data_IF_650914913516
#
_entry.id   IF_650914913516
#
_cell.length_a   1.000
_cell.length_b   1.000
_cell.length_c   1.000
_cell.angle_alpha   90.00
_cell.angle_beta   90.00
_cell.angle_gamma   90.00
#
_symmetry.space_group_name_H-M   'P 1'
#
loop_
_entity.id
_entity.type
_entity.pdbx_description
1 polymer ?
#
# COMPACT_ATOMS: atom_id res chain seq x y z
N UNK A 1 47.66 -18.36 32.65
CA UNK A 1 46.55 -18.90 32.93
C UNK A 1 45.26 -17.66 32.31
N UNK A 2 44.89 -17.94 31.17
CA UNK A 2 44.41 -17.01 31.30
C UNK A 2 42.80 -17.51 30.41
N UNK A 3 41.61 -16.96 31.17
CA UNK A 3 40.88 -17.26 31.78
C UNK A 3 39.81 -17.01 30.47
N UNK A 4 39.09 -17.95 30.10
CA UNK A 4 38.02 -17.48 28.66
C UNK A 4 36.52 -17.39 29.90
N UNK A 5 36.30 -16.41 29.92
CA UNK A 5 34.58 -15.87 29.93
C UNK A 5 33.73 -16.12 29.22
N UNK A 6 32.82 -17.84 29.34
CA UNK A 6 31.61 -18.04 28.46
C UNK A 6 30.81 -17.13 28.70
N UNK A 7 30.41 -16.26 27.94
CA UNK A 7 29.10 -14.94 27.52
C UNK A 7 28.03 -16.53 27.00
N UNK A 8 27.27 -16.69 27.72
CA UNK A 8 26.39 -17.54 28.01
C UNK A 8 25.02 -16.34 28.31
N UNK A 9 24.44 -15.92 27.49
CA UNK A 9 23.66 -14.88 27.98
C UNK A 9 23.26 -14.91 26.41
N UNK A 10 22.65 -15.28 25.67
CA UNK A 10 21.51 -15.36 24.70
C UNK A 10 20.10 -14.50 25.21
N UNK A 11 20.48 -13.18 24.47
CA UNK A 11 19.37 -12.41 24.93
C UNK A 11 18.53 -12.93 23.71
N UNK A 12 17.34 -13.02 23.81
CA UNK A 12 16.46 -12.94 22.63
C UNK A 12 16.15 -11.67 22.02
N UNK A 13 16.49 -11.91 21.13
CA UNK A 13 16.20 -10.77 19.81
C UNK A 13 14.79 -10.84 19.87
N UNK A 14 14.52 -9.18 20.54
CA UNK A 14 13.26 -8.68 20.82
C UNK A 14 12.41 -9.44 19.20
N UNK A 15 11.39 -9.89 19.28
CA UNK A 15 10.17 -10.16 19.22
C UNK A 15 9.89 -8.93 17.42
N UNK A 16 10.48 -9.45 16.39
CA UNK A 16 10.36 -8.13 15.35
C UNK A 16 8.50 -7.81 15.64
N UNK A 17 8.58 -6.37 15.74
CA UNK A 17 7.38 -6.22 16.18
C UNK A 17 6.56 -6.39 15.11
N UNK A 18 5.29 -6.83 15.33
CA UNK A 18 3.97 -7.46 14.18
C UNK A 18 4.21 -5.92 13.33
N UNK A 19 4.45 -6.17 12.44
CA UNK A 19 4.25 -5.30 11.50
C UNK A 19 3.10 -4.70 11.02
N UNK A 20 2.75 -3.88 11.74
CA UNK A 20 0.58 -3.77 11.54
C UNK A 20 0.67 -2.67 10.17
N UNK A 21 -0.22 -2.91 9.78
CA UNK A 21 -0.28 -2.32 8.25
C UNK A 21 -1.39 -1.41 8.51
N UNK A 22 -1.50 -0.32 7.36
CA UNK A 22 -2.32 0.60 7.57
C UNK A 22 -3.35 0.20 6.28
N UNK A 23 -4.81 0.07 6.39
CA UNK A 23 -5.12 -0.75 4.88
C UNK A 23 -6.96 0.39 4.75
N UNK A 24 -6.31 1.36 3.79
CA UNK A 24 -7.97 1.61 3.38
C UNK A 24 -8.18 1.86 2.19
N UNK A 25 -9.59 0.96 2.47
CA UNK A 25 -10.18 0.67 1.41
C UNK A 25 -11.70 1.41 0.77
N UNK A 26 -12.25 1.67 0.18
CA UNK A 26 -13.30 2.16 -0.53
C UNK A 26 -14.30 0.98 -0.54
N UNK A 27 -15.33 1.58 0.25
CA UNK A 27 -16.76 1.25 0.46
C UNK A 27 -17.34 -0.04 -0.55
N UNK A 28 -17.01 0.57 -1.47
CA UNK A 28 -17.48 -0.46 -2.98
C UNK A 28 -16.61 -1.50 -3.52
N UNK A 29 -15.83 -1.61 -2.82
CA UNK A 29 -14.57 -2.89 -3.51
C UNK A 29 -15.80 -4.00 -2.65
N UNK A 30 -16.31 -4.92 -3.89
CA UNK A 30 -16.75 -6.12 -3.42
C UNK A 30 -16.20 -7.12 -2.42
N UNK A 31 -16.64 -7.81 -1.35
CA UNK A 31 -16.21 -8.71 -0.83
C UNK A 31 -15.01 -8.67 -0.22
N UNK A 32 -15.06 -6.93 0.30
CA UNK A 32 -13.95 -6.47 0.99
C UNK A 32 -13.38 -6.96 2.92
N UNK A 33 -14.48 -7.84 3.50
CA UNK A 33 -14.48 -8.27 4.19
C UNK A 33 -12.86 -9.78 3.91
N UNK A 34 -13.54 -10.35 2.99
CA UNK A 34 -12.66 -11.50 2.35
C UNK A 34 -11.23 -11.43 2.44
N UNK A 35 -10.90 -9.84 1.92
CA UNK A 35 -9.63 -8.78 1.47
C UNK A 35 -9.05 -9.00 2.46
N UNK A 36 -9.58 -8.42 3.66
CA UNK A 36 -8.97 -8.31 5.09
C UNK A 36 -8.87 -9.10 5.70
N UNK A 37 -9.55 -9.94 5.10
CA UNK A 37 -9.52 -11.79 6.37
C UNK A 37 -8.15 -12.17 5.46
N UNK A 38 -7.84 -12.55 4.02
CA UNK A 38 -6.76 -12.48 3.38
C UNK A 38 -5.30 -12.18 4.03
N UNK A 39 -5.46 -11.05 4.95
CA UNK A 39 -4.40 -10.11 5.03
C UNK A 39 -3.17 -11.33 5.65
N UNK A 40 -1.85 -11.40 5.93
CA UNK A 40 -1.12 -12.53 6.57
C UNK A 40 -0.74 -11.22 7.66
N UNK A 41 -0.88 -10.43 7.87
CA UNK A 41 -0.27 -9.38 9.17
C UNK A 41 -1.56 -8.62 9.67
N UNK A 42 -1.59 -8.06 11.02
CA UNK A 42 -2.55 -6.98 11.56
C UNK A 42 -2.19 -6.00 11.13
N UNK A 43 -3.83 -5.77 10.64
CA UNK A 43 -4.44 -4.38 10.20
C UNK A 43 -4.57 -3.20 10.78
N UNK A 44 -4.87 -1.99 11.12
CA UNK A 44 -5.62 -0.91 11.22
C UNK A 44 -6.50 -0.70 9.63
N UNK A 45 -7.53 -0.63 9.57
CA UNK A 45 -8.52 -0.68 8.44
C UNK A 45 -9.34 0.78 8.51
N UNK A 46 -9.43 1.21 7.58
CA UNK A 46 -10.04 2.74 7.17
C UNK A 46 -11.16 2.19 5.93
N UNK A 47 -12.19 2.29 6.40
CA UNK A 47 -12.84 2.17 5.38
C UNK A 47 -13.43 3.77 4.73
N UNK A 48 -14.11 4.12 2.96
CA UNK A 48 -14.18 5.41 2.54
C UNK A 48 -15.37 5.23 1.69
N UNK A 49 -16.03 5.98 2.60
CA UNK A 49 -17.61 6.10 1.99
C UNK A 49 -17.17 6.61 0.72
N UNK A 50 -18.67 6.67 -0.23
CA UNK A 50 -18.48 7.52 -1.74
C UNK A 50 -18.61 8.63 -1.19
N UNK A 51 -18.96 9.63 0.12
CA UNK A 51 -18.59 11.21 0.39
C UNK A 51 -17.44 11.65 0.97
N UNK A 52 -16.35 10.60 0.99
CA UNK A 52 -15.44 10.88 1.81
C UNK A 52 -14.60 11.23 1.45
N UNK A 53 -13.66 12.55 1.45
CA UNK A 53 -12.94 13.09 1.33
C UNK A 53 -11.82 11.94 1.08
N UNK A 54 -11.05 11.26 0.53
CA UNK A 54 -10.58 10.09 0.51
C UNK A 54 -8.84 10.17 1.43
N UNK A 55 -8.22 11.37 1.13
CA UNK A 55 -6.75 11.69 1.33
C UNK A 55 -7.13 12.39 3.05
N UNK A 56 -8.21 12.70 2.85
CA UNK A 56 -8.34 13.55 4.60
C UNK A 56 -8.25 12.16 5.47
N UNK A 57 -9.12 11.22 5.10
CA UNK A 57 -9.18 10.01 5.83
C UNK A 57 -7.77 9.23 6.10
N UNK A 58 -7.23 8.81 4.60
CA UNK A 58 -6.13 8.34 5.26
C UNK A 58 -5.30 9.10 5.82
N UNK A 59 -5.10 10.27 5.75
CA UNK A 59 -4.35 11.15 6.73
C UNK A 59 -4.52 11.13 8.15
N UNK A 60 -5.83 10.82 8.61
CA UNK A 60 -6.45 11.11 9.83
C UNK A 60 -5.85 9.41 10.69
N UNK A 61 -6.22 8.74 9.79
CA UNK A 61 -6.11 6.93 9.93
C UNK A 61 -3.98 7.17 10.03
N UNK A 62 -3.54 7.54 9.36
CA UNK A 62 -1.94 7.26 9.57
C UNK A 62 -1.52 7.81 10.53
N UNK A 63 -1.68 8.80 11.15
CA UNK A 63 -1.42 9.96 11.97
C UNK A 63 -2.02 9.09 13.56
N UNK A 64 -2.89 8.31 13.80
CA UNK A 64 -2.98 7.76 15.00
C UNK A 64 -2.49 6.08 15.02
N UNK A 65 -2.22 5.72 13.79
CA UNK A 65 -1.14 4.73 13.79
C UNK A 65 0.20 4.99 13.84
N UNK A 66 0.64 3.27 13.91
CA UNK A 66 2.22 3.28 14.29
C UNK A 66 2.76 2.46 12.84
N UNK A 67 1.39 2.06 12.38
CA UNK A 67 1.95 0.89 11.15
C UNK A 67 2.55 1.71 10.00
N UNK A 68 3.93 0.39 9.46
CA UNK A 68 4.81 1.16 8.43
C UNK A 68 4.48 0.66 7.09
N UNK A 69 3.52 0.41 6.82
CA UNK A 69 2.97 0.30 5.17
C UNK A 69 1.81 1.04 5.05
N UNK A 70 1.42 2.18 4.17
CA UNK A 70 -0.03 1.79 3.74
C UNK A 70 -0.37 1.14 2.42
N UNK A 71 -1.52 0.71 2.76
CA UNK A 71 -2.43 -0.22 1.32
C UNK A 71 -3.27 0.76 1.29
N UNK A 72 -3.51 0.62 0.05
CA UNK A 72 -4.97 1.46 -0.73
C UNK A 72 -5.61 0.84 -1.54
N UNK A 73 -7.04 0.06 -1.40
CA UNK A 73 -7.74 -1.18 -2.15
C UNK A 73 -9.16 -0.11 -2.71
N UNK A 74 -9.03 0.00 -3.75
CA UNK A 74 -10.10 0.61 -4.64
C UNK A 74 -10.34 0.02 -5.84
N UNK A 75 -11.33 0.89 -6.68
CA UNK A 75 -11.33 0.37 -7.65
C UNK A 75 -9.99 1.61 -8.59
N UNK A 76 -9.61 0.67 -10.25
CA UNK A 76 -8.47 1.83 -10.54
C UNK A 76 -8.58 1.79 -12.30
N UNK A 77 -7.91 3.18 -12.68
CA UNK A 77 -7.81 3.29 -14.11
C UNK A 77 -6.61 3.88 -14.34
N UNK A 78 -5.79 3.96 -15.26
CA UNK A 78 -4.78 4.56 -15.52
C UNK A 78 -4.47 6.46 -15.37
N UNK A 79 -3.84 5.95 -14.31
CA UNK A 79 -3.10 7.14 -13.80
C UNK A 79 -4.56 7.73 -12.53
N UNK A 80 -5.53 7.12 -12.22
CA UNK A 80 -6.30 7.33 -11.26
C UNK A 80 -6.68 6.21 -10.56
N UNK A 81 -7.07 7.13 -9.20
CA UNK A 81 -7.57 5.64 -7.87
C UNK A 81 -9.42 6.67 -7.84
N UNK A 82 -10.19 5.14 -7.80
CA UNK A 82 -11.46 5.89 -7.81
C UNK A 82 -11.97 5.53 -6.73
N UNK A 83 -12.42 6.04 -5.91
CA UNK A 83 -12.67 6.26 -4.31
C UNK A 83 -14.46 6.82 -4.38
N UNK A 84 -15.32 6.11 -4.32
CA UNK A 84 -16.56 6.33 -4.30
C UNK A 84 -17.10 7.34 -6.09
N UNK A 85 -17.69 8.26 -5.62
CA UNK A 85 -17.88 9.23 -6.90
C UNK A 85 -16.85 10.10 -7.07
N UNK A 86 -15.62 9.69 -6.06
CA UNK A 86 -14.16 11.08 -6.68
C UNK A 86 -13.19 10.12 -7.23
N UNK A 87 -12.51 10.90 -7.83
CA UNK A 87 -11.33 10.18 -8.88
C UNK A 87 -10.18 11.20 -8.03
N UNK A 88 -9.10 10.53 -7.68
CA UNK A 88 -8.12 10.87 -7.40
C UNK A 88 -7.08 10.59 -8.61
N UNK A 89 -6.93 11.80 -9.25
CA UNK A 89 -5.83 11.93 -10.32
C UNK A 89 -4.56 12.47 -9.90
N UNK A 90 -3.36 12.60 -10.91
CA UNK A 90 -2.40 13.74 -11.25
C UNK A 90 -2.47 14.88 -10.12
N UNK A 91 -3.51 15.20 -11.22
CA UNK A 91 -4.02 17.38 -10.73
C UNK A 91 -4.40 17.04 -9.90
N UNK A 92 -5.38 16.47 -9.32
CA UNK A 92 -6.10 16.20 -7.74
C UNK A 92 -4.96 15.99 -6.72
N UNK A 93 -3.77 15.27 -6.93
CA UNK A 93 -2.38 15.17 -6.29
C UNK A 93 -1.81 16.47 -6.32
N UNK A 94 -1.71 17.03 -7.58
CA UNK A 94 -1.08 17.97 -7.13
C UNK A 94 -1.31 19.78 -6.45
N UNK A 95 -2.83 19.49 -6.41
CA UNK A 95 -3.54 20.60 -5.80
C UNK A 95 -3.30 20.32 -4.21
N UNK A 96 -3.17 19.20 -3.71
CA UNK A 96 -3.48 18.16 -2.59
C UNK A 96 -2.10 18.13 -1.96
N UNK A 97 -0.61 18.71 -2.35
CA UNK A 97 0.65 18.58 -2.01
C UNK A 97 0.42 18.66 -0.49
N UNK A 98 -0.15 19.87 0.12
CA UNK A 98 0.22 19.71 1.72
C UNK A 98 -0.52 18.82 2.15
N UNK A 99 -1.16 18.04 1.72
CA UNK A 99 -2.01 16.89 2.80
C UNK A 99 -1.06 15.44 2.83
N UNK A 100 -0.48 15.21 1.20
CA UNK A 100 0.57 14.41 0.78
C UNK A 100 1.65 14.32 1.53
N UNK A 101 2.26 15.24 1.81
CA UNK A 101 3.55 15.87 2.69
C UNK A 101 3.14 15.43 4.20
N UNK A 102 1.91 15.64 4.23
CA UNK A 102 1.50 15.02 6.05
C UNK A 102 1.46 13.84 6.28
N UNK A 103 1.12 12.92 5.07
CA UNK A 103 0.37 11.93 4.87
C UNK A 103 2.63 11.01 5.24
N UNK A 104 3.29 11.41 4.25
CA UNK A 104 4.62 11.26 3.86
C UNK A 104 5.23 10.99 5.51
N UNK A 105 5.00 12.54 5.47
CA UNK A 105 5.59 12.31 7.24
C UNK A 105 5.24 11.63 8.28
N UNK A 106 3.80 11.27 8.26
CA UNK A 106 3.24 10.06 9.33
C UNK A 106 3.76 8.67 9.05
N UNK A 107 3.79 8.53 7.75
CA UNK A 107 4.43 7.41 7.20
C UNK A 107 5.81 7.64 7.91
N UNK A 108 6.11 8.04 8.17
CA UNK A 108 8.10 8.16 7.96
C UNK A 108 8.51 7.70 6.80
N UNK A 109 8.12 7.76 5.89
CA UNK A 109 8.83 7.23 4.33
C UNK A 109 8.07 5.69 4.19
N UNK A 110 7.66 5.39 4.61
CA UNK A 110 6.90 3.83 4.74
C UNK A 110 6.42 3.45 3.66
N UNK A 111 6.49 2.35 2.90
CA UNK A 111 5.99 1.96 1.49
C UNK A 111 4.46 2.49 1.53
N UNK A 112 3.87 2.79 0.16
CA UNK A 112 2.16 2.97 -0.05
C UNK A 112 2.25 1.67 -1.45
N UNK A 113 1.26 0.77 -1.30
CA UNK A 113 0.98 -0.06 -1.79
C UNK A 113 -0.13 0.32 -2.78
N UNK A 114 -0.79 0.31 -3.85
CA UNK A 114 -1.91 0.61 -4.60
C UNK A 114 -2.68 -0.71 -4.97
N UNK A 115 -3.56 -1.47 -4.65
CA UNK A 115 -3.90 -2.20 -5.24
C UNK A 115 -5.76 -1.76 -5.76
N UNK A 116 -5.57 -1.81 -7.04
CA UNK A 116 -6.02 -0.87 -8.11
C UNK A 116 -5.99 -1.09 -9.32
N UNK A 117 -7.10 -1.06 -10.10
CA UNK A 117 -6.50 -1.52 -11.60
C UNK A 117 -5.81 -0.59 -12.50
N UNK A 118 -4.70 -0.89 -13.42
CA UNK A 118 -3.85 -0.76 -14.29
C UNK A 118 -3.71 1.15 -14.20
N UNK A 119 -3.64 1.30 -12.43
CA UNK A 119 -3.11 2.53 -11.73
C UNK A 119 -1.97 3.06 -12.35
N UNK A 120 -0.98 2.03 -12.51
CA UNK A 120 0.73 2.32 -13.33
C UNK A 120 0.58 2.22 -14.69
N UNK A 121 -0.84 1.87 -15.35
CA UNK A 121 -0.33 1.92 -16.76
C UNK A 121 -0.70 3.06 -17.36
N UNK A 122 0.63 2.89 -18.70
CA UNK A 122 0.63 3.70 -19.75
C UNK A 122 1.91 5.56 -19.16
N UNK A 123 1.46 6.34 -19.94
CA UNK A 123 2.50 7.27 -19.13
C UNK A 123 1.42 8.46 -18.01
N UNK A 124 0.41 8.15 -18.36
CA UNK A 124 -0.36 8.33 -16.67
C UNK A 124 -0.23 7.97 -15.46
N UNK A 125 -0.31 6.35 -15.97
CA UNK A 125 0.43 5.85 -14.93
C UNK A 125 1.38 5.97 -14.17
N UNK A 126 2.16 6.33 -15.36
CA UNK A 126 3.60 7.08 -14.34
C UNK A 126 3.56 8.08 -13.78
N UNK A 127 3.19 8.99 -14.53
CA UNK A 127 3.01 10.48 -13.89
C UNK A 127 2.23 10.17 -12.75
N UNK A 128 1.52 9.96 -12.45
CA UNK A 128 0.24 9.33 -11.15
C UNK A 128 1.54 9.07 -10.28
N UNK A 129 2.43 7.70 -10.21
CA UNK A 129 2.65 6.92 -9.78
C UNK A 129 4.08 8.17 -8.71
N UNK A 130 4.46 8.87 -9.88
CA UNK A 130 5.82 9.70 -9.90
C UNK A 130 5.32 10.93 -8.70
N UNK A 131 4.21 11.41 -9.13
CA UNK A 131 3.59 12.68 -8.13
C UNK A 131 3.15 12.22 -7.02
N UNK A 132 2.68 11.19 -6.73
CA UNK A 132 2.17 10.53 -4.96
C UNK A 132 3.51 10.60 -4.57
N UNK A 133 4.60 9.43 -5.18
CA UNK A 133 6.09 9.37 -4.42
C UNK A 133 6.57 10.50 -3.70
N UNK A 134 6.72 12.20 -4.97
CA UNK A 134 7.61 13.06 -4.60
C UNK A 134 6.86 13.84 -3.73
N UNK A 135 5.35 14.02 -3.82
CA UNK A 135 4.42 14.35 -2.72
C UNK A 135 4.31 13.91 -1.22
N UNK A 136 4.32 12.65 -1.41
CA UNK A 136 4.50 12.16 -0.08
C UNK A 136 6.14 11.58 0.34
N UNK A 137 6.90 11.59 -0.42
CA UNK A 137 8.46 11.03 -0.24
C UNK A 137 8.80 9.57 0.48
N UNK A 138 7.40 8.98 -0.04
CA UNK A 138 7.20 7.69 0.07
C UNK A 138 7.69 6.26 -1.47
N UNK A 139 8.58 5.18 -1.53
CA UNK A 139 8.18 4.34 -2.12
C UNK A 139 6.64 4.09 -2.40
N UNK A 140 6.57 4.03 -3.67
CA UNK A 140 4.65 3.93 -4.09
C UNK A 140 4.96 2.42 -5.14
N UNK A 141 4.37 1.54 -4.97
CA UNK A 141 3.98 0.54 -5.78
C UNK A 141 2.72 0.36 -6.29
N UNK A 142 2.37 -0.12 -7.70
CA UNK A 142 1.08 -0.28 -8.57
C UNK A 142 0.86 -1.26 -9.65
N UNK A 143 0.44 -1.88 -9.89
CA UNK A 143 -0.09 -2.62 -10.97
C UNK A 143 -0.21 -2.11 -12.17
N UNK A 144 0.50 -2.07 -13.16
CA UNK A 144 -0.19 -2.04 -14.60
C UNK A 144 -1.25 -2.63 -15.51
N UNK A 145 -1.49 -3.62 -14.47
CA UNK A 145 -2.74 -4.81 -15.56
C UNK A 145 -4.14 -4.80 -14.28
N UNK A 146 -4.61 -5.43 -14.87
CA UNK A 146 -5.73 -5.31 -13.85
C UNK A 146 -5.42 -6.46 -12.62
N UNK A 147 -5.91 -5.99 -11.41
CA UNK A 147 -6.14 -6.30 -9.75
C UNK A 147 -7.13 -7.16 -9.44
N UNK A 148 -6.96 -8.50 -8.99
CA UNK A 148 -7.73 -9.22 -8.82
C UNK A 148 -8.14 -10.61 -9.17
N UNK A 149 -9.52 -11.40 -9.50
CA UNK A 149 -9.34 -12.73 -9.56
C UNK A 149 -8.71 -12.75 -11.44
N UNK A 150 -7.82 -14.18 -11.00
CA UNK A 150 -7.15 -14.65 -12.03
C UNK A 150 -8.00 -15.03 -13.11
N UNK A 151 -9.65 -15.55 -13.14
CA UNK A 151 -10.24 -16.01 -14.03
C UNK A 151 -10.59 -14.78 -15.48
N UNK A 152 -10.59 -13.68 -14.73
CA UNK A 152 -10.65 -12.68 -15.12
C UNK A 152 -10.04 -11.71 -15.85
N UNK A 153 -8.85 -12.19 -15.67
CA UNK A 153 -7.38 -11.50 -16.23
C UNK A 153 -6.38 -10.71 -15.19
N UNK A 154 -7.41 -10.97 -13.86
CA UNK A 154 -6.42 -10.12 -12.94
C UNK A 154 -5.34 -10.87 -12.31
N UNK A 155 -4.01 -10.37 -11.79
CA UNK A 155 -3.15 -10.60 -11.01
C UNK A 155 -2.95 -9.70 -9.30
N UNK A 156 -2.73 -10.13 -8.86
CA UNK A 156 -1.90 -9.73 -7.02
C UNK A 156 -0.64 -8.99 -6.91
N UNK A 157 -0.02 -9.15 -7.96
CA UNK A 157 1.20 -8.70 -8.38
C UNK A 157 1.35 -6.86 -8.65
N UNK A 158 1.74 -6.52 -7.74
CA UNK A 158 2.59 -4.96 -8.10
C UNK A 158 3.77 -4.65 -8.98
N UNK A 159 3.49 -4.70 -10.24
CA UNK A 159 4.65 -4.93 -10.91
C UNK A 159 5.71 -3.44 -11.39
N UNK A 160 5.18 -2.62 -10.77
CA UNK A 160 5.73 -0.83 -11.20
C UNK A 160 5.91 -0.03 -9.74
N UNK A 161 7.02 0.16 -9.94
CA UNK A 161 7.31 0.73 -8.19
C UNK A 161 8.35 1.84 -8.42
N UNK A 162 7.76 2.95 -7.69
CA UNK A 162 8.50 4.58 -7.92
C UNK A 162 8.85 5.24 -6.74
N UNK A 163 10.32 5.66 -6.67
CA UNK A 163 10.12 6.10 -5.25
C UNK A 163 11.42 7.38 -5.65
N UNK A 164 11.31 8.98 -4.97
CA UNK A 164 12.09 9.90 -5.21
C UNK A 164 13.79 9.25 -4.71
N UNK A 165 13.22 8.31 -3.37
CA UNK A 165 14.95 8.00 -2.90
C UNK A 165 15.42 6.58 -3.05
N UNK A 166 16.31 6.15 -4.20
CA UNK A 166 16.49 4.97 -4.62
C UNK A 166 17.25 4.08 -3.63
N UNK A 167 17.63 4.32 -2.44
CA UNK A 167 18.06 3.20 -1.23
C UNK A 167 16.77 2.87 -0.98
N UNK A 168 15.40 3.26 -0.75
CA UNK A 168 14.29 2.87 -0.59
C UNK A 168 13.28 2.18 -1.48
N UNK A 169 14.09 2.02 -2.73
CA UNK A 169 13.70 1.13 -3.09
C UNK A 169 13.92 -0.53 -2.72
N UNK A 170 13.03 -1.54 -2.66
CA UNK A 170 13.06 -2.52 -2.50
C UNK A 170 14.19 -3.52 -3.34
N UNK A 171 15.39 -4.32 -2.65
CA UNK A 171 16.12 -5.21 -3.34
C UNK A 171 15.34 -5.57 -4.28
N UNK A 172 16.34 -6.19 -5.24
CA UNK A 172 15.85 -6.96 -6.32
C UNK A 172 15.09 -8.89 -5.98
N UNK A 173 15.24 -8.99 -4.70
CA UNK A 173 15.14 -10.04 -4.38
C UNK A 173 13.56 -10.96 -3.96
N UNK A 174 12.43 -9.44 -3.38
CA UNK A 174 10.92 -9.31 -3.37
C UNK A 174 10.29 -8.16 -3.92
N UNK A 175 9.06 -8.53 -4.46
CA UNK A 175 8.54 -7.09 -4.38
C UNK A 175 7.66 -6.64 -3.29
N UNK A 176 7.56 -5.35 -3.00
CA UNK A 176 7.45 -4.55 -2.03
C UNK A 176 6.05 -5.37 -0.87
N UNK A 177 5.46 -5.46 -1.57
CA UNK A 177 3.95 -6.56 -1.29
C UNK A 177 4.12 -7.98 -1.01
N UNK A 178 5.22 -8.80 -1.47
CA UNK A 178 5.06 -10.19 -0.99
C UNK A 178 4.55 -10.42 -0.06
N UNK A 179 4.11 -11.41 0.20
CA UNK A 179 3.33 -11.77 1.57
C UNK A 179 2.18 -11.13 2.53
N UNK A 180 1.64 -10.17 1.91
CA UNK A 180 0.58 -9.13 2.42
C UNK A 180 -0.56 -9.95 2.78
N UNK A 181 -0.68 -10.71 1.34
CA UNK A 181 -2.35 -11.49 1.41
C UNK A 181 -1.63 -12.78 1.42
N UNK A 182 -2.55 -13.75 1.94
CA UNK A 182 -1.91 -15.37 1.89
C UNK A 182 -2.50 -15.82 0.56
N UNK A 183 -1.68 -16.53 -0.20
CA UNK A 183 -1.88 -16.77 -1.79
C UNK A 183 -2.56 -17.93 -1.73
N UNK A 184 -2.73 -18.55 -0.72
CA UNK A 184 -3.75 -19.48 -1.08
C UNK A 184 -5.60 -19.26 -0.56
N UNK A 185 -5.94 -18.11 -0.64
CA UNK A 185 -7.11 -17.35 -0.13
C UNK A 185 -7.23 -16.61 -1.15
N UNK A 186 -6.16 -15.59 -2.18
CA UNK A 186 -7.17 -15.14 -2.80
C UNK A 186 -7.44 -15.99 -4.70
N UNK A 187 -7.23 -16.57 -4.52
CA UNK A 187 -7.21 -17.02 -5.88
C UNK A 187 -9.38 -17.50 -5.60
N UNK A 188 -9.64 -16.93 -4.39
CA UNK A 188 -11.17 -17.87 -4.08
C UNK A 188 -12.05 -15.86 -3.85
N UNK A 189 -11.50 -15.17 -4.93
CA UNK A 189 -11.75 -13.47 -4.80
C UNK A 189 -12.28 -13.79 -6.46
N UNK A 190 -13.54 -13.21 -6.54
CA UNK A 190 -14.30 -13.18 -8.01
C UNK A 190 -14.53 -11.58 -8.31
N UNK A 191 -13.92 -10.67 -8.01
CA UNK A 191 -13.88 -9.56 -8.56
C UNK A 191 -12.78 -8.84 -9.36
N UNK A 192 -12.38 -8.03 -9.79
CA UNK A 192 -11.89 -7.17 -10.02
C UNK A 192 -11.80 -5.89 -9.53
N UNK A 193 -10.42 -4.92 -9.29
CA UNK A 193 -10.35 -3.61 -8.51
C UNK A 193 -10.64 -2.83 -9.23
#
# INVERSE_FOLDING_TARGET
MTGYDTITSWEPVPAVDHLEVIVAIDARVPDSEFLLAALTVPAQTVRIGPDDDALARILKTVRKSSGNRLVIICHGAPGALLFGEHTITKDALLTRRNILSRIGRALRGAPISLYACSVAHGQSGRAFLATLASGTGCPVSASSLSVGDPSKGGKWSLNTIVSTDPSRLPGRAAPPDAGLFDPDKLPAYQHLL
#
